data_IF_880525314227
#
_entry.id   IF_880525314227
#
_cell.length_a   1.000
_cell.length_b   1.000
_cell.length_c   1.000
_cell.angle_alpha   90.00
_cell.angle_beta   90.00
_cell.angle_gamma   90.00
#
_symmetry.space_group_name_H-M   'P 1'
#
loop_
_entity.id
_entity.type
_entity.pdbx_description
1 polymer ?
#
# COMPACT_ATOMS: atom_id res chain seq x y z
N UNK A 1 -34.80 11.19 -8.64
CA UNK A 1 -35.16 10.50 -7.52
C UNK A 1 -33.69 10.71 -6.40
N UNK A 2 -33.45 11.78 -5.79
CA UNK A 2 -32.35 12.18 -5.10
C UNK A 2 -32.05 11.31 -4.40
N UNK A 3 -30.81 10.47 -5.14
CA UNK A 3 -30.56 9.26 -4.19
C UNK A 3 -29.31 9.26 -2.81
N UNK A 4 -30.11 9.34 -1.79
CA UNK A 4 -29.43 9.80 -0.49
C UNK A 4 -27.80 8.78 -0.09
N UNK A 5 -26.76 9.55 -0.54
CA UNK A 5 -25.79 9.19 -0.25
C UNK A 5 -25.47 8.43 0.84
N UNK A 6 -25.15 7.23 0.90
CA UNK A 6 -24.97 6.38 2.01
C UNK A 6 -24.03 7.54 3.21
N UNK A 7 -24.25 7.46 4.81
CA UNK A 7 -23.81 8.13 5.73
C UNK A 7 -22.57 7.44 5.78
N UNK A 8 -21.23 8.20 6.12
CA UNK A 8 -20.35 8.12 6.03
C UNK A 8 -19.63 6.78 6.65
N UNK A 9 -20.31 6.13 7.77
CA UNK A 9 -20.13 5.35 8.22
C UNK A 9 -20.63 4.08 7.35
N UNK A 10 -21.80 3.69 6.75
CA UNK A 10 -22.41 2.81 6.36
C UNK A 10 -21.51 2.63 4.69
N UNK A 11 -20.80 3.61 4.21
CA UNK A 11 -19.71 3.95 3.42
C UNK A 11 -18.66 2.64 3.76
N UNK A 12 -17.57 3.00 4.75
CA UNK A 12 -17.02 2.41 5.37
C UNK A 12 -17.34 1.51 5.79
N UNK A 13 -18.34 0.95 6.53
CA UNK A 13 -18.32 -0.78 6.07
C UNK A 13 -19.12 -1.21 4.63
N UNK A 14 -19.37 -0.70 3.90
CA UNK A 14 -19.32 -1.22 2.12
C UNK A 14 -17.87 -1.56 2.10
N UNK A 15 -17.06 -0.71 2.22
CA UNK A 15 -15.73 -0.76 1.59
C UNK A 15 -15.14 -1.97 2.40
N UNK A 16 -15.21 -1.69 3.65
CA UNK A 16 -14.78 -3.16 4.57
C UNK A 16 -15.09 -4.17 3.92
N UNK A 17 -16.15 -4.48 4.08
CA UNK A 17 -17.10 -6.04 3.38
C UNK A 17 -16.48 -6.18 1.95
N UNK A 18 -16.60 -5.07 0.93
CA UNK A 18 -16.03 -5.79 -0.20
C UNK A 18 -14.28 -6.15 -0.14
N UNK A 19 -13.77 -5.09 0.39
CA UNK A 19 -11.92 -5.48 0.56
C UNK A 19 -11.86 -7.08 1.17
N UNK A 20 -12.70 -7.41 1.87
CA UNK A 20 -12.18 -8.74 2.80
C UNK A 20 -13.39 -10.05 2.52
N UNK A 21 -14.25 -9.37 1.03
CA UNK A 21 -14.63 -10.51 0.58
C UNK A 21 -14.50 -11.04 -0.51
N UNK A 22 -14.04 -9.97 -1.50
CA UNK A 22 -13.94 -9.94 -2.88
C UNK A 22 -12.66 -10.04 -3.16
N UNK A 23 -11.82 -11.15 -2.81
CA UNK A 23 -10.43 -11.50 -3.32
C UNK A 23 -9.91 -11.69 -3.89
N UNK A 24 -10.29 -11.72 -5.28
CA UNK A 24 -10.18 -12.77 -6.43
C UNK A 24 -8.36 -12.26 -6.79
N UNK A 25 -8.69 -10.93 -7.05
CA UNK A 25 -7.40 -10.14 -7.32
C UNK A 25 -6.33 -10.60 -5.96
N UNK A 26 -6.19 -10.92 -4.88
CA UNK A 26 -5.50 -10.98 -4.23
C UNK A 26 -4.44 -9.69 -4.14
N UNK A 27 -5.01 -8.59 -3.93
CA UNK A 27 -4.31 -7.12 -3.16
C UNK A 27 -3.44 -7.07 -2.09
N UNK A 28 -2.62 -7.19 -1.82
CA UNK A 28 -2.16 -7.32 -0.40
C UNK A 28 -2.28 -5.84 0.06
N UNK A 29 -2.29 -4.43 -0.45
CA UNK A 29 -2.57 -3.51 -0.23
C UNK A 29 -4.10 -2.95 -0.07
N UNK A 30 -5.44 -3.63 -0.67
CA UNK A 30 -6.47 -3.74 0.08
C UNK A 30 -6.72 -2.69 0.77
N UNK A 31 -6.55 -2.85 2.44
CA UNK A 31 -7.17 -2.02 3.31
C UNK A 31 -6.95 -0.93 2.73
N UNK A 32 -6.37 -0.23 2.06
CA UNK A 32 -5.72 1.08 1.85
C UNK A 32 -6.82 2.25 0.93
N UNK A 33 -7.83 0.97 0.68
CA UNK A 33 -9.18 1.39 0.23
C UNK A 33 -10.55 2.46 1.49
N UNK A 34 -9.52 2.13 2.11
CA UNK A 34 -10.50 2.88 3.35
C UNK A 34 -9.65 3.92 3.93
N UNK A 35 -8.78 4.33 3.19
CA UNK A 35 -7.82 5.61 3.66
C UNK A 35 -9.00 7.01 3.75
N UNK A 36 -8.58 7.76 4.50
CA UNK A 36 -9.20 9.09 4.50
C UNK A 36 -9.68 9.61 3.20
N UNK A 37 -10.84 10.15 2.79
CA UNK A 37 -10.79 10.73 2.05
C UNK A 37 -10.86 9.98 0.24
N UNK A 38 -10.35 8.88 0.60
CA UNK A 38 -10.78 7.63 -0.91
C UNK A 38 -12.45 7.81 -1.18
N UNK A 39 -12.56 8.02 -1.62
CA UNK A 39 -14.13 7.95 -2.02
C UNK A 39 -14.49 6.83 -2.61
N UNK A 40 -15.53 5.92 -2.60
CA UNK A 40 -16.07 4.88 -3.31
C UNK A 40 -16.91 4.82 -4.27
N UNK A 41 -16.94 4.19 -5.65
CA UNK A 41 -18.56 4.01 -6.15
C UNK A 41 -18.89 2.88 -5.93
N UNK A 42 -20.28 2.94 -6.16
CA UNK A 42 -21.28 1.67 -6.39
C UNK A 42 -22.13 1.70 -6.74
N UNK A 43 -22.53 0.50 -7.72
CA UNK A 43 -24.14 0.73 -8.56
C UNK A 43 -25.36 0.05 -8.82
N UNK A 44 -26.10 -0.08 -8.34
CA UNK A 44 -27.34 -0.73 -8.11
C UNK A 44 -27.54 -1.65 -8.70
N UNK A 45 -27.79 -2.79 -8.04
CA UNK A 45 -27.86 -4.63 -8.60
C UNK A 45 -26.46 -4.79 -8.16
N UNK A 46 -25.00 -3.89 -8.18
CA UNK A 46 -23.86 -4.73 -8.25
C UNK A 46 -23.41 -5.22 -7.05
N UNK A 47 -22.55 -5.79 -6.85
CA UNK A 47 -22.16 -6.16 -5.47
C UNK A 47 -20.20 -5.86 -5.65
N UNK A 48 -20.13 -4.66 -4.89
CA UNK A 48 -18.91 -4.42 -5.14
C UNK A 48 -18.73 -2.72 -4.71
N UNK A 49 -17.44 -2.63 -4.84
CA UNK A 49 -16.99 -1.12 -4.77
C UNK A 49 -15.40 -0.76 -5.85
N UNK A 50 -15.39 0.05 -6.05
CA UNK A 50 -14.11 0.84 -6.76
C UNK A 50 -13.78 2.12 -5.79
N UNK A 51 -12.65 1.68 -5.01
CA UNK A 51 -12.26 3.09 -4.63
C UNK A 51 -11.28 4.09 -5.16
N UNK A 52 -11.68 4.97 -5.25
CA UNK A 52 -11.21 6.53 -6.38
C UNK A 52 -10.93 7.52 -5.79
N UNK A 53 -10.05 8.39 -5.97
CA UNK A 53 -9.70 9.94 -5.46
C UNK A 53 -9.81 10.67 -7.13
N UNK A 54 -10.56 11.53 -7.03
CA UNK A 54 -10.52 13.09 -8.53
C UNK A 54 -9.31 13.27 -8.30
N UNK A 55 -8.70 13.83 -8.68
CA UNK A 55 -7.18 14.56 -9.31
C UNK A 55 -7.07 14.99 -10.86
N UNK A 56 -7.54 16.65 -10.53
CA UNK A 56 -7.56 16.83 -11.77
C UNK A 56 -8.83 16.57 -13.06
N UNK A 57 -8.24 16.17 -14.26
CA UNK A 57 -8.91 15.42 -14.86
C UNK A 57 -9.16 13.85 -14.69
N UNK A 58 -8.56 13.06 -14.28
CA UNK A 58 -8.54 12.14 -13.85
C UNK A 58 -9.41 11.49 -12.70
N UNK A 59 -10.09 10.30 -12.43
CA UNK A 59 -10.13 9.49 -11.48
C UNK A 59 -9.03 8.26 -11.28
N UNK A 60 -8.03 8.84 -10.26
CA UNK A 60 -6.74 7.20 -10.14
C UNK A 60 -7.75 6.74 -9.54
N UNK A 61 -7.79 5.41 -9.96
CA UNK A 61 -8.66 4.36 -9.26
C UNK A 61 -7.44 3.77 -8.42
N UNK A 62 -7.37 3.49 -7.19
CA UNK A 62 -7.21 2.32 -6.28
C UNK A 62 -7.44 0.72 -6.56
N UNK A 63 -6.61 -0.13 -6.57
CA UNK A 63 -6.67 -1.45 -7.37
C UNK A 63 -7.80 -1.75 -8.47
N UNK A 64 -7.96 -2.84 -8.92
CA UNK A 64 -9.29 -3.60 -9.24
C UNK A 64 -10.82 -3.11 -8.80
N UNK A 65 -12.06 -3.21 -9.21
CA UNK A 65 -12.92 -3.36 -8.27
C UNK A 65 -12.76 -4.53 -7.58
N UNK A 66 -13.03 -3.80 -5.88
CA UNK A 66 -13.53 -4.92 -4.87
C UNK A 66 -14.98 -5.65 -5.15
N UNK A 67 -15.03 -6.64 -5.92
CA UNK A 67 -16.80 -7.30 -6.19
C UNK A 67 -16.93 -8.41 -6.31
N UNK A 68 -18.04 -8.99 -6.22
CA UNK A 68 -18.43 -9.99 -6.71
C UNK A 68 -18.31 -10.68 -8.41
N UNK A 69 -17.89 -11.80 -8.65
CA UNK A 69 -17.28 -11.85 -10.12
C UNK A 69 -17.84 -11.78 -11.20
N UNK A 70 -19.23 -11.58 -11.11
CA UNK A 70 -20.55 -11.29 -11.92
C UNK A 70 -20.84 -10.14 -11.56
N UNK A 71 -20.29 -9.02 -10.88
CA UNK A 71 -20.56 -8.02 -10.55
C UNK A 71 -19.37 -6.91 -10.75
N UNK A 72 -18.18 -7.84 -11.04
CA UNK A 72 -16.80 -6.95 -11.25
C UNK A 72 -16.78 -6.17 -12.72
N UNK A 73 -16.75 -6.75 -13.76
CA UNK A 73 -16.78 -6.06 -15.23
C UNK A 73 -18.18 -5.01 -15.61
N UNK A 74 -19.37 -5.89 -15.28
CA UNK A 74 -20.74 -4.34 -15.02
C UNK A 74 -19.76 -2.93 -14.33
N UNK A 75 -19.35 -3.66 -13.13
CA UNK A 75 -18.93 -2.19 -12.16
C UNK A 75 -17.97 -1.13 -12.92
N UNK A 76 -16.93 -1.78 -13.29
CA UNK A 76 -15.97 -1.29 -13.88
C UNK A 76 -16.39 -0.55 -15.19
N UNK A 77 -17.61 -1.31 -16.25
CA UNK A 77 -18.00 -0.40 -16.94
C UNK A 77 -18.70 0.80 -16.78
N UNK A 78 -19.51 0.90 -15.67
CA UNK A 78 -20.45 2.13 -14.84
C UNK A 78 -19.44 2.92 -14.67
N UNK A 79 -18.37 2.07 -13.89
CA UNK A 79 -17.60 3.74 -13.38
C UNK A 79 -16.80 4.09 -14.55
N UNK A 80 -16.25 3.76 -15.65
CA UNK A 80 -15.82 4.14 -16.63
C UNK A 80 -16.77 5.20 -16.91
N UNK A 81 -18.06 4.73 -17.74
CA UNK A 81 -19.04 5.66 -17.90
C UNK A 81 -18.93 6.43 -17.14
N UNK A 82 -18.96 6.80 -16.02
CA UNK A 82 -19.30 7.94 -15.05
C UNK A 82 -18.10 8.82 -15.01
N UNK A 83 -16.75 8.22 -15.46
CA UNK A 83 -15.95 9.02 -15.26
C UNK A 83 -15.88 9.79 -16.58
N UNK A 84 -16.72 9.16 -17.69
CA UNK A 84 -16.48 10.12 -19.26
C UNK A 84 -17.51 11.03 -19.17
N UNK A 85 -18.47 10.46 -18.70
CA UNK A 85 -20.14 11.17 -18.41
C UNK A 85 -19.41 12.98 -17.53
N UNK A 86 -18.80 12.88 -16.76
CA UNK A 86 -18.13 14.35 -16.19
C UNK A 86 -16.88 14.98 -17.31
N UNK A 87 -16.65 13.96 -18.05
CA UNK A 87 -15.27 14.56 -18.77
C UNK A 87 -13.90 14.39 -18.24
N UNK A 88 -13.93 13.48 -17.46
CA UNK A 88 -12.72 12.83 -16.92
C UNK A 88 -12.33 11.38 -17.43
N UNK A 89 -11.21 10.97 -17.38
CA UNK A 89 -10.55 9.30 -17.85
C UNK A 89 -9.94 8.92 -16.30
N UNK A 90 -10.27 7.46 -16.04
CA UNK A 90 -9.74 6.78 -15.66
C UNK A 90 -8.23 6.23 -15.73
N UNK A 91 -7.65 6.21 -14.28
CA UNK A 91 -5.83 5.64 -13.83
C UNK A 91 -6.28 4.58 -12.71
N UNK A 92 -5.96 3.71 -13.32
CA UNK A 92 -5.99 2.11 -12.25
C UNK A 92 -4.40 2.52 -11.59
N UNK A 93 -3.79 2.13 -10.66
CA UNK A 93 -3.00 1.81 -10.07
C UNK A 93 -3.10 0.70 -8.65
N UNK A 94 -1.76 0.18 -8.92
CA UNK A 94 -1.99 -0.94 -7.56
C UNK A 94 -2.63 -1.77 -8.27
N UNK A 95 -3.21 -2.48 -9.24
CA UNK A 95 -3.80 -3.37 -9.88
C UNK A 95 -2.68 -4.23 -9.80
N UNK A 96 -3.17 -5.54 -9.37
CA UNK A 96 -3.12 -7.14 -9.56
C UNK A 96 -3.31 -7.61 -11.08
N UNK A 97 -2.65 -8.84 -10.80
CA UNK A 97 -2.86 -9.23 -12.44
C UNK A 97 -4.43 -9.88 -13.07
N UNK A 98 -4.96 -10.18 -12.06
CA UNK A 98 -6.49 -10.59 -12.34
C UNK A 98 -7.12 -8.82 -12.92
N UNK A 99 -6.89 -7.69 -12.50
CA UNK A 99 -7.34 -6.49 -12.82
C UNK A 99 -6.91 -6.25 -14.17
N UNK A 100 -5.27 -6.39 -14.45
CA UNK A 100 -4.55 -5.70 -15.30
C UNK A 100 -5.33 -6.70 -16.58
N UNK A 101 -5.18 -8.05 -16.51
CA UNK A 101 -6.32 -9.03 -17.33
C UNK A 101 -7.49 -8.05 -17.65
N UNK A 102 -8.27 -7.86 -17.25
CA UNK A 102 -9.79 -7.71 -17.00
C UNK A 102 -9.45 -5.89 -17.91
N UNK A 103 -8.81 -5.32 -17.38
CA UNK A 103 -8.28 -4.48 -17.49
C UNK A 103 -8.12 -3.95 -19.58
N UNK A 104 -6.92 -5.04 -19.64
CA UNK A 104 -6.59 -4.59 -21.18
C UNK A 104 -7.53 -5.35 -21.90
N UNK A 105 -8.41 -6.36 -21.92
CA UNK A 105 -9.56 -6.82 -22.36
C UNK A 105 -10.69 -5.74 -22.66
N UNK A 106 -10.81 -4.71 -22.01
CA UNK A 106 -11.14 -3.49 -21.69
C UNK A 106 -11.03 -2.13 -22.92
N UNK A 107 -9.58 -2.66 -23.58
CA UNK A 107 -8.57 -1.29 -23.94
C UNK A 107 -8.05 -0.46 -23.84
N UNK A 108 -8.05 -0.88 -22.28
CA UNK A 108 -6.88 0.03 -21.49
C UNK A 108 -5.34 -0.52 -21.92
N UNK A 109 -4.49 0.40 -22.01
CA UNK A 109 -3.00 0.37 -22.02
C UNK A 109 -2.83 0.34 -20.40
N UNK A 110 -2.26 -0.63 -20.51
CA UNK A 110 -1.56 -1.96 -19.31
C UNK A 110 -0.16 -1.84 -19.26
N UNK A 111 0.64 -1.39 -18.12
CA UNK A 111 1.94 -1.76 -17.93
C UNK A 111 2.02 -2.26 -16.38
N UNK A 112 3.21 -3.18 -16.29
CA UNK A 112 3.50 -3.36 -14.92
C UNK A 112 4.51 -1.91 -14.65
N UNK A 113 4.14 -1.64 -13.59
CA UNK A 113 4.98 -0.22 -12.92
C UNK A 113 5.33 -0.72 -11.44
N UNK A 114 5.31 -1.45 -10.64
CA UNK A 114 6.34 -1.74 -9.80
C UNK A 114 5.56 -3.62 -8.82
N UNK A 115 6.41 -3.39 -7.74
CA UNK A 115 6.05 -4.63 -7.05
C UNK A 115 5.96 -4.68 -5.61
N UNK A 116 4.72 -5.42 -4.54
CA UNK A 116 5.07 -5.66 -3.88
C UNK A 116 5.66 -7.18 -3.06
N UNK A 117 6.06 -7.30 -1.54
CA UNK A 117 6.67 -8.09 -1.12
C UNK A 117 5.94 -8.63 0.07
N UNK A 118 6.26 -10.10 -0.07
CA UNK A 118 5.35 -10.77 0.98
C UNK A 118 6.71 -11.97 1.46
N UNK A 119 6.53 -12.19 2.76
CA UNK A 119 7.28 -13.45 3.81
C UNK A 119 6.14 -14.18 4.16
N UNK A 120 6.39 -15.35 3.62
CA UNK A 120 5.52 -16.77 4.47
C UNK A 120 6.36 -16.97 6.03
N UNK A 121 4.89 -16.24 6.79
CA UNK A 121 5.61 -16.80 8.74
C UNK A 121 6.13 -17.65 9.11
N UNK A 122 5.46 -18.77 8.26
CA UNK A 122 5.82 -20.18 9.31
C UNK A 122 7.38 -20.77 8.72
N UNK A 123 7.71 -20.17 7.62
CA UNK A 123 9.12 -20.20 6.82
C UNK A 123 10.07 -19.46 7.26
N UNK A 124 9.64 -18.07 7.54
CA UNK A 124 10.86 -17.40 8.55
C UNK A 124 11.45 -17.67 9.06
N UNK A 125 12.96 -17.09 8.73
CA UNK A 125 14.15 -17.08 9.32
C UNK A 125 14.91 -16.56 9.82
N UNK A 126 15.46 -15.76 10.37
CA UNK A 126 16.55 -15.26 10.82
C UNK A 126 17.75 -15.67 10.74
N UNK A 127 17.74 -16.89 10.94
CA UNK A 127 19.09 -18.42 11.07
C UNK A 127 20.09 -17.89 9.39
N UNK A 128 21.40 -18.17 10.02
CA UNK A 128 22.25 -18.41 9.29
C UNK A 128 23.27 -17.04 8.94
N UNK A 129 24.42 -17.06 8.15
CA UNK A 129 25.19 -16.28 7.97
C UNK A 129 24.86 -14.77 7.52
N UNK A 130 24.06 -15.10 6.28
CA UNK A 130 23.01 -13.97 5.38
C UNK A 130 22.59 -13.12 6.33
N UNK A 131 21.79 -13.18 7.61
CA UNK A 131 21.10 -12.74 8.51
C UNK A 131 21.73 -11.94 9.50
N UNK A 132 23.08 -12.45 9.66
CA UNK A 132 24.14 -12.02 10.47
C UNK A 132 24.07 -10.62 10.75
N UNK A 133 24.11 -9.77 10.02
CA UNK A 133 24.43 -7.93 10.64
C UNK A 133 23.13 -7.35 10.74
N UNK A 134 21.84 -8.42 10.45
CA UNK A 134 20.55 -7.52 10.80
C UNK A 134 20.17 -8.17 11.93
N UNK A 135 20.39 -9.62 12.68
CA UNK A 135 20.49 -10.15 13.39
C UNK A 135 21.25 -9.19 14.97
N UNK A 136 22.44 -8.78 14.60
CA UNK A 136 23.25 -7.65 15.24
C UNK A 136 22.59 -6.63 15.61
N UNK A 137 22.56 -6.08 14.07
CA UNK A 137 21.61 -4.65 14.70
C UNK A 137 20.36 -4.57 15.28
N UNK A 138 19.75 -5.60 15.40
CA UNK A 138 18.59 -6.30 16.17
C UNK A 138 18.56 -6.20 17.27
N UNK A 139 19.90 -7.04 18.08
CA UNK A 139 20.30 -7.59 19.25
C UNK A 139 20.84 -6.52 19.96
N UNK A 140 21.41 -5.67 18.94
CA UNK A 140 21.87 -4.18 19.72
C UNK A 140 21.00 -3.05 19.77
N UNK A 141 19.83 -2.87 19.08
CA UNK A 141 18.12 -2.12 19.74
C UNK A 141 17.77 -2.47 20.71
N UNK A 142 17.67 -4.19 21.05
CA UNK A 142 17.34 -4.18 22.68
C UNK A 142 18.17 -3.66 23.64
N UNK A 143 19.61 -4.35 23.29
CA UNK A 143 20.68 -3.57 24.66
C UNK A 143 20.40 -2.54 24.61
N UNK A 144 20.37 -1.57 23.78
CA UNK A 144 20.23 -0.08 24.49
C UNK A 144 18.81 0.36 24.71
N UNK A 145 18.17 -0.51 25.37
CA UNK A 145 16.73 -0.46 26.28
C UNK A 145 15.61 -0.05 25.25
N UNK A 146 15.57 -0.82 23.83
CA UNK A 146 14.39 -0.69 23.24
C UNK A 146 13.68 -1.68 23.88
N UNK A 147 12.15 -1.00 24.38
CA UNK A 147 10.52 -1.73 24.77
C UNK A 147 9.82 -1.68 23.26
N UNK A 148 9.18 -2.54 23.00
CA UNK A 148 8.07 -2.84 22.10
C UNK A 148 6.82 -3.34 22.30
N UNK A 149 5.69 -2.66 22.35
CA UNK A 149 4.01 -3.12 22.68
C UNK A 149 3.60 -2.78 21.47
N UNK A 150 2.33 -3.17 21.78
CA UNK A 150 1.04 -3.58 20.92
C UNK A 150 0.35 -2.16 21.96
N UNK A 151 -0.21 -1.44 21.29
CA UNK A 151 -0.75 0.00 21.74
C UNK A 151 -1.98 0.21 20.99
N UNK A 152 -3.17 0.90 21.49
CA UNK A 152 -4.23 1.42 21.16
C UNK A 152 -3.67 2.98 20.58
N UNK A 153 -4.14 3.25 19.27
CA UNK A 153 -3.38 4.48 18.81
C UNK A 153 -3.84 5.78 19.07
N UNK A 154 -4.85 5.99 20.65
CA UNK A 154 -5.85 7.24 21.08
C UNK A 154 -4.85 7.27 22.31
N UNK A 155 -3.86 5.86 22.71
CA UNK A 155 -3.11 5.99 23.99
C UNK A 155 -1.74 6.91 23.71
N UNK A 156 -0.99 6.84 22.50
CA UNK A 156 -0.14 7.03 22.12
C UNK A 156 -0.31 8.39 21.32
N UNK A 157 -1.61 9.01 21.53
CA UNK A 157 -1.45 10.46 19.99
C UNK A 157 -0.47 11.44 20.09
N UNK A 158 -0.07 11.63 21.42
CA UNK A 158 1.52 12.77 22.17
C UNK A 158 2.76 11.71 21.08
N UNK A 159 3.01 10.80 21.68
CA UNK A 159 4.08 9.71 20.65
C UNK A 159 3.99 9.94 19.75
N UNK A 160 3.16 9.51 19.18
CA UNK A 160 3.00 9.36 17.27
C UNK A 160 3.15 11.01 16.63
N UNK A 161 2.64 11.58 17.17
CA UNK A 161 3.12 13.12 16.84
C UNK A 161 4.49 13.73 17.08
N UNK A 162 4.92 13.31 18.19
CA UNK A 162 6.47 13.76 18.03
C UNK A 162 7.25 12.95 17.01
N UNK A 163 7.02 11.93 16.63
CA UNK A 163 7.71 10.58 15.90
C UNK A 163 7.30 11.52 14.77
N UNK A 164 6.13 11.99 14.13
CA UNK A 164 5.47 12.51 12.84
C UNK A 164 6.09 13.58 12.26
N UNK A 165 5.93 14.56 13.55
CA UNK A 165 6.68 15.81 13.42
C UNK A 165 7.95 16.16 13.17
N UNK A 166 9.07 15.06 13.66
CA UNK A 166 10.14 14.86 13.61
C UNK A 166 10.86 14.21 12.40
N UNK A 167 9.94 13.14 11.95
CA UNK A 167 10.28 12.51 10.67
C UNK A 167 10.05 13.42 9.74
N UNK A 168 9.03 14.38 9.51
CA UNK A 168 8.47 15.15 8.24
C UNK A 168 9.48 16.11 8.36
N UNK A 169 9.88 16.69 9.77
CA UNK A 169 10.97 17.84 9.58
C UNK A 169 12.56 17.12 9.11
N UNK A 170 12.77 16.07 8.82
CA UNK A 170 13.92 15.63 8.17
C UNK A 170 13.78 15.00 7.12
N UNK A 171 12.86 15.49 6.16
CA UNK A 171 12.12 15.42 4.66
C UNK A 171 12.50 16.80 3.89
N UNK A 172 12.40 17.81 4.82
CA UNK A 172 12.80 18.89 4.19
C UNK A 172 11.57 19.97 4.42
N UNK A 173 11.75 21.17 4.08
CA UNK A 173 10.87 22.84 4.29
C UNK A 173 9.17 21.92 3.85
N UNK A 174 9.22 21.87 2.63
CA UNK A 174 8.19 21.72 1.55
C UNK A 174 7.80 20.25 1.96
N UNK A 175 7.67 19.60 2.31
CA UNK A 175 8.01 17.74 2.94
C UNK A 175 6.37 18.12 3.39
N UNK A 176 5.24 16.76 2.65
CA UNK A 176 4.18 16.46 2.79
C UNK A 176 3.96 15.08 3.43
N UNK A 177 3.16 14.62 4.16
CA UNK A 177 2.59 13.48 4.15
C UNK A 177 1.96 12.80 3.04
N UNK A 178 2.52 11.58 2.31
CA UNK A 178 1.78 11.06 1.44
C UNK A 178 0.75 10.34 1.73
N UNK A 179 -0.64 10.38 1.36
CA UNK A 179 -1.97 9.47 1.32
C UNK A 179 -2.48 8.93 -0.03
N UNK A 180 -3.60 8.31 0.22
CA UNK A 180 -4.12 7.28 -0.58
C UNK A 180 -3.64 6.06 -0.49
N UNK A 181 -2.65 5.64 -1.36
CA UNK A 181 -1.80 4.49 -1.65
C UNK A 181 -0.74 4.43 -0.77
N UNK A 182 -0.76 5.18 0.45
CA UNK A 182 0.03 4.91 1.70
C UNK A 182 -1.04 5.20 2.93
N UNK A 183 -0.36 3.54 3.58
CA UNK A 183 -1.11 3.59 5.44
C UNK A 183 -1.14 5.07 6.01
N UNK A 184 -2.13 4.99 6.66
CA UNK A 184 -2.46 6.24 7.92
C UNK A 184 -2.50 5.65 9.20
N UNK A 185 -2.46 6.39 10.23
CA UNK A 185 -3.15 6.44 11.81
C UNK A 185 -5.01 7.18 11.87
N UNK A 186 -5.45 6.19 12.60
CA UNK A 186 -6.21 6.96 13.08
C UNK A 186 -7.43 6.90 12.03
N UNK A 187 -8.69 7.79 12.31
CA UNK A 187 -10.38 7.67 11.72
C UNK A 187 -10.70 6.15 11.88
N UNK A 188 -12.00 5.84 11.15
CA UNK A 188 -12.97 4.71 11.40
C UNK A 188 -11.81 3.55 11.09
N UNK A 189 -11.42 3.50 10.58
CA UNK A 189 -10.43 2.45 10.22
C UNK A 189 -9.41 1.92 10.73
N UNK A 190 -9.05 2.70 12.09
CA UNK A 190 -7.96 2.63 12.90
C UNK A 190 -8.16 1.41 14.22
N UNK A 191 -9.46 0.86 13.97
CA UNK A 191 -9.97 -0.38 15.01
C UNK A 191 -9.34 -1.59 14.45
N UNK A 192 -8.97 -1.48 13.00
CA UNK A 192 -8.40 -2.82 12.38
C UNK A 192 -7.62 -2.91 12.79
N UNK A 193 -6.13 -2.13 12.25
CA UNK A 193 -4.75 -1.80 12.20
C UNK A 193 -4.83 -2.36 13.76
N UNK A 194 -3.40 -2.80 13.83
CA UNK A 194 -2.49 -2.60 14.63
C UNK A 194 -1.43 -2.14 15.11
N UNK A 195 -1.04 -1.38 16.16
CA UNK A 195 0.15 -0.37 16.01
C UNK A 195 1.05 -0.50 17.37
N UNK A 196 1.89 -0.83 16.71
CA UNK A 196 3.57 -1.45 17.78
C UNK A 196 4.60 -0.04 17.77
N UNK A 197 4.48 0.67 19.16
CA UNK A 197 5.50 1.32 19.50
C UNK A 197 6.71 0.88 20.38
N UNK A 198 7.92 1.40 19.54
CA UNK A 198 9.09 1.29 20.00
C UNK A 198 9.66 2.29 21.07
N UNK A 199 9.52 1.91 22.39
CA UNK A 199 10.61 3.58 23.57
C UNK A 199 11.51 2.95 23.84
N UNK A 200 12.40 3.80 24.08
CA UNK A 200 13.90 3.59 24.88
C UNK A 200 13.98 4.94 26.21
N UNK A 201 13.68 4.32 27.33
CA UNK A 201 13.82 5.31 28.49
C UNK A 201 12.51 5.98 28.69
N UNK A 202 11.65 5.17 28.23
CA UNK A 202 9.84 5.40 28.22
C UNK A 202 10.10 6.77 27.34
N UNK A 203 10.68 7.39 26.21
CA UNK A 203 10.61 8.14 25.30
C UNK A 203 10.06 7.27 23.85
N UNK A 204 9.29 7.57 23.11
CA UNK A 204 8.84 7.39 21.55
C UNK A 204 10.38 7.14 20.49
N UNK A 205 10.48 6.21 19.96
CA UNK A 205 11.42 6.00 19.30
C UNK A 205 11.18 5.76 17.52
N UNK A 206 9.81 5.26 17.47
CA UNK A 206 8.94 4.96 16.47
C UNK A 206 8.19 3.83 16.66
N UNK A 207 7.49 4.04 15.64
CA UNK A 207 6.36 2.92 15.67
C UNK A 207 6.28 1.90 14.29
N UNK A 208 5.13 0.82 14.31
CA UNK A 208 4.62 0.46 13.30
C UNK A 208 3.35 -0.35 13.36
N UNK A 209 2.53 0.23 12.11
CA UNK A 209 0.99 0.09 11.92
C UNK A 209 1.17 -1.12 11.04
N UNK A 210 0.51 -2.06 11.43
CA UNK A 210 -0.12 -2.90 10.26
C UNK A 210 -1.57 -3.13 9.90
N UNK A 211 -2.14 -2.78 8.79
CA UNK A 211 -3.16 -3.34 8.24
C UNK A 211 -3.53 -5.15 7.67
N UNK A 212 -4.75 -4.95 8.02
CA UNK A 212 -5.05 -6.50 7.66
C UNK A 212 -4.84 -6.86 6.15
N UNK A 213 -4.49 -8.31 5.88
CA UNK A 213 -4.81 -8.94 4.47
C UNK A 213 -5.80 -9.79 4.44
N UNK A 214 -6.46 -9.73 3.17
CA UNK A 214 -7.38 -10.76 2.83
C UNK A 214 -7.01 -11.42 1.70
N UNK A 215 -7.81 -12.92 1.62
CA UNK A 215 -7.84 -13.82 0.88
C UNK A 215 -6.95 -14.98 0.72
N UNK A 216 -6.25 -15.59 -0.32
CA UNK A 216 -5.40 -16.99 0.09
C UNK A 216 -3.86 -16.92 0.38
N UNK A 217 -3.45 -15.28 0.45
CA UNK A 217 -2.06 -14.76 1.42
C UNK A 217 -3.03 -13.76 2.70
N UNK A 218 -3.84 -14.34 3.31
CA UNK A 218 -4.28 -13.57 4.47
C UNK A 218 -3.13 -13.38 5.21
N UNK A 219 -3.25 -12.42 6.13
CA UNK A 219 -1.78 -11.82 7.10
C UNK A 219 -2.20 -10.66 7.48
N UNK A 220 -0.77 -9.79 7.56
CA UNK A 220 -0.68 -8.08 7.58
C UNK A 220 -0.02 -7.65 6.95
N UNK A 221 -0.11 -6.13 6.42
CA UNK A 221 0.90 -5.23 5.98
C UNK A 221 1.21 -4.91 6.48
N UNK A 222 2.28 -4.46 6.38
CA UNK A 222 3.42 -3.38 7.29
C UNK A 222 2.70 -2.06 6.12
N UNK A 223 2.02 -1.18 7.11
CA UNK A 223 1.62 -0.43 6.62
C UNK A 223 2.16 1.34 6.27
N UNK A 224 2.18 1.48 7.92
CA UNK A 224 2.81 2.98 7.72
C UNK A 224 4.23 2.63 9.07
N UNK A 225 4.90 3.17 8.86
CA UNK A 225 6.65 2.76 9.59
C UNK A 225 6.85 4.27 9.63
N UNK A 226 7.37 4.98 11.07
CA UNK A 226 7.94 6.06 11.21
C UNK A 226 8.97 5.96 12.47
N UNK A 227 9.91 6.51 12.63
CA UNK A 227 11.40 6.56 13.40
C UNK A 227 11.80 8.04 13.66
N UNK A 228 11.95 8.65 14.90
CA UNK A 228 12.40 9.87 14.96
C UNK A 228 14.02 9.53 14.36
N UNK A 229 14.73 10.62 13.66
CA UNK A 229 15.85 10.66 12.72
C UNK A 229 17.09 10.00 13.79
N UNK A 230 17.56 10.07 13.07
CA UNK A 230 19.58 9.82 14.04
C UNK A 230 19.40 8.31 15.08
N UNK A 231 18.00 8.22 15.40
CA UNK A 231 18.01 6.91 16.44
C UNK A 231 19.08 6.08 16.30
N UNK A 232 19.35 5.02 17.13
CA UNK A 232 20.27 3.93 17.63
C UNK A 232 19.97 2.85 15.97
N UNK A 233 20.93 2.77 15.80
CA UNK A 233 21.06 1.69 13.98
C UNK A 233 19.97 0.49 14.74
N UNK A 234 19.26 -0.08 13.56
CA UNK A 234 18.54 -1.13 13.68
C UNK A 234 16.96 -1.43 14.43
N UNK A 235 16.35 0.05 14.40
CA UNK A 235 15.36 0.58 15.54
C UNK A 235 13.94 -0.44 15.11
N UNK A 236 13.92 -0.20 13.77
CA UNK A 236 12.74 -0.59 12.68
C UNK A 236 12.93 -2.05 12.23
N UNK A 237 14.31 -2.41 12.50
CA UNK A 237 14.38 -3.88 12.29
C UNK A 237 13.69 -4.69 13.30
N UNK A 238 14.23 -4.19 14.11
CA UNK A 238 13.93 -4.95 15.93
C UNK A 238 12.44 -5.04 16.27
N UNK A 239 11.99 -3.37 16.11
CA UNK A 239 10.34 -3.48 16.28
C UNK A 239 9.76 -4.19 15.47
N UNK A 240 10.09 -4.72 14.01
CA UNK A 240 9.61 -5.52 13.31
C UNK A 240 9.35 -6.83 13.50
N UNK A 241 10.87 -6.87 14.31
CA UNK A 241 11.53 -8.74 14.39
C UNK A 241 10.54 -9.14 15.33
N UNK A 242 10.29 -8.39 16.43
CA UNK A 242 9.47 -8.56 18.05
C UNK A 242 7.75 -8.59 17.16
N UNK A 243 7.45 -7.76 16.29
CA UNK A 243 5.97 -8.22 16.08
C UNK A 243 5.66 -9.38 14.65
N UNK A 244 6.91 -9.52 14.32
CA UNK A 244 6.51 -11.24 13.36
C UNK A 244 6.67 -12.13 14.64
N UNK A 245 7.20 -12.33 15.95
CA UNK A 245 7.40 -13.34 16.60
C UNK A 245 6.32 -13.40 17.28
N UNK A 246 5.47 -12.25 17.27
CA UNK A 246 4.24 -12.07 17.87
C UNK A 246 3.04 -12.94 16.79
N UNK A 247 2.80 -12.19 15.91
CA UNK A 247 2.25 -12.81 14.28
C UNK A 247 2.69 -14.29 14.10
N UNK A 248 3.66 -14.88 14.41
CA UNK A 248 3.48 -16.01 14.27
C UNK A 248 3.39 -16.98 15.51
N UNK A 249 3.09 -16.55 16.30
CA UNK A 249 2.91 -17.15 17.52
C UNK A 249 1.02 -17.36 17.96
N UNK A 250 0.77 -16.22 17.17
CA UNK A 250 -0.85 -15.79 16.69
C UNK A 250 -1.27 -17.27 15.75
N UNK A 251 -0.47 -17.54 14.78
CA UNK A 251 -0.53 -18.15 13.65
C UNK A 251 -0.76 -17.66 12.08
N UNK A 252 -0.24 -15.72 12.07
CA UNK A 252 -0.79 -15.35 11.17
C UNK A 252 0.21 -16.06 9.74
N UNK A 253 -0.02 -16.35 8.51
CA UNK A 253 0.40 -16.75 7.31
C UNK A 253 1.74 -15.77 6.90
N UNK A 254 0.87 -14.83 6.68
CA UNK A 254 1.87 -13.97 5.78
C UNK A 254 2.23 -12.50 6.00
N UNK A 255 3.30 -12.18 6.49
CA UNK A 255 3.76 -10.50 6.36
C UNK A 255 4.06 -9.64 4.97
N UNK A 256 3.18 -8.72 4.85
CA UNK A 256 3.48 -8.25 3.53
C UNK A 256 3.98 -7.03 4.11
N UNK A 257 5.04 -7.06 3.11
CA UNK A 257 5.78 -4.85 2.89
C UNK A 257 5.80 -4.02 1.90
N UNK A 258 4.23 -4.42 1.57
CA UNK A 258 3.68 -3.48 0.54
C UNK A 258 4.12 -3.09 -0.91
N UNK A 259 3.86 -2.03 -1.84
CA UNK A 259 4.56 -1.42 -2.71
C UNK A 259 5.54 -0.51 -2.84
N UNK A 260 6.68 -0.80 -4.07
CA UNK A 260 7.06 0.16 -4.30
C UNK A 260 7.65 0.19 -5.63
N UNK A 261 7.25 1.40 -6.30
CA UNK A 261 6.78 1.83 -7.91
C UNK A 261 8.31 0.91 -8.35
N UNK A 262 8.56 1.08 -9.58
CA UNK A 262 9.66 1.00 -10.39
C UNK A 262 10.86 -0.54 -10.30
N UNK A 263 9.93 -0.79 -9.62
CA UNK A 263 10.97 -2.88 -9.00
C UNK A 263 10.11 -3.48 -9.72
N UNK A 264 11.22 -4.88 -9.72
CA UNK A 264 10.72 -5.97 -9.77
C UNK A 264 10.17 -5.74 -11.21
N UNK A 265 10.68 -5.10 -12.11
CA UNK A 265 10.62 -4.72 -13.56
C UNK A 265 11.04 -6.05 -14.39
N UNK A 266 10.06 -6.82 -14.78
CA UNK A 266 10.26 -7.94 -16.20
C UNK A 266 9.24 -8.05 -17.27
N UNK A 267 9.93 -7.84 -18.41
CA UNK A 267 9.25 -8.04 -19.32
C UNK A 267 7.88 -9.02 -19.60
N UNK A 268 8.21 -9.97 -19.23
CA UNK A 268 7.52 -11.16 -18.72
C UNK A 268 6.45 -11.03 -18.19
N UNK A 269 6.20 -10.25 -17.38
CA UNK A 269 5.23 -9.74 -16.87
C UNK A 269 4.25 -8.36 -17.25
N UNK A 270 4.58 -8.10 -18.93
CA UNK A 270 3.54 -7.24 -19.38
C UNK A 270 2.59 -7.84 -19.96
N UNK A 271 1.73 -7.29 -20.35
CA UNK A 271 0.31 -7.67 -21.04
C UNK A 271 -0.08 -7.70 -22.56
N UNK A 272 -0.11 -8.46 -22.76
CA UNK A 272 -0.63 -7.45 -24.73
C UNK A 272 -0.85 -6.25 -24.58
N UNK A 273 -0.57 -5.87 -25.47
CA UNK A 273 -1.02 -3.79 -25.34
C UNK A 273 -0.54 -3.22 -24.84
N UNK A 274 0.41 -3.60 -24.08
CA UNK A 274 1.32 -2.73 -22.91
C UNK A 274 2.13 -1.82 -23.50
N UNK A 275 2.25 -0.51 -23.35
CA UNK A 275 3.37 0.81 -23.85
C UNK A 275 4.73 0.38 -23.70
N UNK A 276 5.62 -0.01 -24.89
CA UNK A 276 6.52 -0.31 -24.17
C UNK A 276 7.27 1.35 -24.13
N UNK A 277 7.31 2.34 -24.51
CA UNK A 277 7.85 3.98 -24.52
C UNK A 277 7.53 4.10 -22.69
N UNK A 278 5.93 3.49 -21.73
CA UNK A 278 5.89 3.30 -20.85
C UNK A 278 6.96 2.67 -19.76
N UNK A 279 7.01 1.28 -20.37
CA UNK A 279 7.82 0.16 -19.69
C UNK A 279 9.50 0.55 -19.89
N UNK A 280 9.89 1.54 -20.68
CA UNK A 280 11.21 2.28 -20.68
C UNK A 280 10.94 2.70 -19.61
N UNK A 281 9.71 3.64 -19.77
CA UNK A 281 9.51 5.06 -18.16
C UNK A 281 10.07 4.64 -17.02
N UNK A 282 10.05 3.24 -17.00
CA UNK A 282 9.52 3.13 -15.72
C UNK A 282 10.97 2.25 -15.11
N UNK A 283 11.88 1.80 -16.39
CA UNK A 283 13.32 0.87 -16.47
C UNK A 283 13.69 2.47 -16.15
N UNK A 284 13.97 3.87 -16.48
CA UNK A 284 14.32 4.73 -15.92
C UNK A 284 14.48 5.29 -14.77
N UNK A 285 13.00 5.43 -14.63
CA UNK A 285 13.05 6.19 -13.04
C UNK A 285 13.38 4.89 -11.83
N UNK A 286 13.24 3.50 -12.40
CA UNK A 286 14.22 2.63 -11.39
C UNK A 286 15.86 3.18 -11.23
N UNK A 287 16.79 3.50 -12.43
CA UNK A 287 17.53 3.43 -12.33
C UNK A 287 18.38 5.18 -12.13
N UNK A 288 17.50 6.45 -12.48
CA UNK A 288 17.41 7.52 -12.28
C UNK A 288 16.55 8.35 -11.50
N UNK A 289 15.79 7.60 -11.09
CA UNK A 289 14.43 8.26 -10.44
C UNK A 289 14.81 8.99 -8.97
N UNK A 290 15.75 8.47 -8.24
CA UNK A 290 16.34 8.44 -7.12
C UNK A 290 15.22 9.96 -6.36
N UNK A 291 15.71 10.89 -7.19
CA UNK A 291 15.46 12.78 -6.55
C UNK A 291 14.10 12.07 -6.75
N UNK A 292 12.83 11.80 -7.27
CA UNK A 292 11.31 11.49 -7.40
C UNK A 292 11.16 11.21 -6.45
N UNK A 293 11.59 9.57 -6.45
CA UNK A 293 11.09 8.90 -5.07
C UNK A 293 12.13 7.39 -5.20
N UNK A 294 12.58 7.49 -3.58
CA UNK A 294 13.41 6.14 -3.22
C UNK A 294 13.51 5.56 -3.49
N UNK A 295 12.64 4.72 -4.53
CA UNK A 295 12.59 3.50 -4.74
C UNK A 295 13.54 2.42 -4.42
N UNK A 296 14.83 2.42 -4.60
CA UNK A 296 15.89 1.68 -4.40
C UNK A 296 16.50 1.58 -2.41
N UNK A 297 15.91 2.87 -1.96
CA UNK A 297 16.38 2.62 -0.41
C UNK A 297 14.63 1.82 0.16
N UNK A 298 13.90 2.02 -0.52
CA UNK A 298 12.67 1.26 0.02
C UNK A 298 12.61 -0.32 -0.47
N UNK A 299 12.96 -0.88 -1.38
CA UNK A 299 13.55 -2.11 -1.77
C UNK A 299 14.35 -2.76 -0.76
N UNK A 300 15.71 -2.38 -0.52
CA UNK A 300 16.56 -2.80 0.23
C UNK A 300 16.24 -2.92 1.13
N UNK A 301 15.10 -2.29 2.06
CA UNK A 301 14.82 -2.71 3.56
C UNK A 301 13.89 -3.66 2.93
N UNK A 302 13.38 -3.67 2.31
CA UNK A 302 12.07 -5.18 2.10
C UNK A 302 13.56 -6.26 2.03
N UNK A 303 13.68 -6.44 0.89
CA UNK A 303 14.52 -7.50 0.91
C UNK A 303 16.03 -8.19 2.47
N UNK A 304 16.25 -7.35 3.00
CA UNK A 304 16.38 -7.60 4.41
C UNK A 304 15.72 -9.08 4.93
N UNK A 305 14.59 -8.94 5.02
CA UNK A 305 13.53 -10.06 5.14
C UNK A 305 13.36 -11.25 4.23
N UNK A 306 14.48 -11.53 3.28
CA UNK A 306 14.43 -12.08 2.41
C UNK A 306 12.87 -12.78 2.15
N UNK A 307 12.17 -11.53 1.23
CA UNK A 307 10.63 -12.04 0.78
C UNK A 307 11.04 -13.40 -0.38
N UNK A 308 10.25 -14.35 -0.15
CA UNK A 308 10.33 -15.22 -1.12
C UNK A 308 8.48 -15.07 -2.08
N UNK A 309 8.28 -13.43 -2.13
CA UNK A 309 6.54 -13.83 -2.77
C UNK A 309 7.07 -12.16 -3.29
N UNK A 310 7.50 -11.78 -4.50
CA UNK A 310 7.12 -10.67 -5.18
C UNK A 310 5.79 -11.05 -5.81
N UNK A 311 5.14 -9.80 -5.95
CA UNK A 311 3.67 -9.76 -6.22
C UNK A 311 3.87 -7.99 -7.43
N UNK A 312 3.69 -8.68 -8.28
CA UNK A 312 3.78 -7.65 -9.66
C UNK A 312 2.76 -6.73 -9.73
N UNK A 313 2.79 -5.81 -9.03
CA UNK A 313 1.16 -4.38 -9.59
C UNK A 313 1.64 -3.79 -11.34
N UNK A 314 -0.01 -3.49 -11.50
CA UNK A 314 -0.11 -2.64 -12.68
C UNK A 314 -0.59 -1.30 -12.42
N UNK A 315 0.00 -0.49 -13.49
CA UNK A 315 -1.08 0.63 -13.61
C UNK A 315 -1.88 0.99 -14.99
N UNK A 316 -2.90 0.87 -15.07
CA UNK A 316 -3.75 1.25 -16.58
C UNK A 316 -4.43 2.40 -16.46
N UNK A 317 -4.40 2.52 -18.30
CA UNK A 317 -4.47 3.93 -18.85
C UNK A 317 -5.76 3.86 -19.11
N UNK A 318 -6.94 4.66 -18.95
CA UNK A 318 -8.49 4.89 -19.92
C UNK A 318 -7.23 5.66 -21.44
N UNK A 319 -6.86 4.62 -22.74
CA UNK A 319 -6.43 5.00 -23.73
C UNK A 319 -5.09 4.69 -23.40
N UNK A 320 -4.36 5.24 -24.59
CA UNK A 320 -3.05 5.18 -24.41
C UNK A 320 -2.56 5.46 -23.28
N UNK A 321 -0.94 5.39 -22.95
CA UNK A 321 -0.34 5.63 -21.91
C UNK A 321 0.84 6.95 -21.58
N UNK A 322 0.17 7.18 -20.70
CA UNK A 322 0.17 8.78 -20.30
C UNK A 322 1.43 9.20 -19.04
N UNK A 323 2.35 10.06 -19.47
CA UNK A 323 2.67 10.41 -18.16
C UNK A 323 2.26 11.52 -17.22
N UNK A 324 1.27 12.09 -18.20
CA UNK A 324 0.65 13.02 -17.20
C UNK A 324 -0.92 12.47 -16.37
N UNK A 325 -0.91 11.32 -17.28
CA UNK A 325 -2.20 10.29 -16.29
C UNK A 325 -1.32 9.84 -15.20
N UNK A 326 -0.12 9.36 -15.39
CA UNK A 326 0.41 8.47 -14.37
C UNK A 326 1.10 9.76 -13.07
N UNK A 327 1.57 11.04 -13.00
CA UNK A 327 1.52 12.54 -12.85
C UNK A 327 0.29 12.14 -11.53
N UNK A 328 -0.66 12.09 -12.06
CA UNK A 328 -2.18 12.23 -11.29
C UNK A 328 -2.13 11.63 -10.63
N UNK A 329 -1.44 10.29 -10.62
CA UNK A 329 -1.45 9.11 -9.46
C UNK A 329 -0.35 10.19 -8.03
N UNK A 330 0.63 10.09 -8.06
CA UNK A 330 1.15 10.97 -7.40
C UNK A 330 0.43 12.68 -6.60
N UNK A 331 -0.29 12.98 -7.46
CA UNK A 331 -1.07 14.22 -7.03
C UNK A 331 -2.39 13.66 -5.87
N UNK A 332 -2.89 12.54 -6.75
CA UNK A 332 -4.09 12.15 -5.55
C UNK A 332 -3.62 11.40 -4.35
N UNK A 333 -1.86 11.06 -4.09
CA UNK A 333 -1.47 11.19 -3.31
C UNK A 333 -0.72 11.64 -2.31
N UNK A 334 -1.17 13.40 -2.16
CA UNK A 334 -0.10 13.92 -2.02
C UNK A 334 1.24 15.07 -2.25
N UNK A 335 1.62 14.32 -3.19
CA UNK A 335 3.00 14.51 -2.81
C UNK A 335 3.27 15.91 -3.23
N UNK A 336 2.64 16.50 -4.37
CA UNK A 336 2.78 18.10 -4.38
C UNK A 336 1.48 18.56 -4.84
#
# INVERSE_FOLDING_TARGET
MENTAPGKTALNDTVLHAISTHTQAENPSAFLAMSRGTSAFTAPGLDGVIAYRKAGRYLVQFGGPFAAADSYRPLLDRFVAHAHGQGLRVVGAQLQRHDAQAYAERGFTVNQFGSSWAVHLPDFTLRGTRFMRMRNKISRAFRSGLQVREVPAEDMAGAIREIDTAWLGSKGADARPLEFLVGELGGPAQQHRRLFVGTIDSRPVGYISYSPVYGSRAGWMHDLSRRIPDGTPGLMEAINSHVIDIFRAEGAQWLHFGFTPFTGLDAANELPGHSPSFQWLMHFLWEQGAALYPAQTQLAYKEKWAPQAPITEYVAFDGPASVAAFAHIFRACNAF
#
